data_IF_116174901695
#
_entry.id   IF_116174901695
#
_cell.length_a   1.000
_cell.length_b   1.000
_cell.length_c   1.000
_cell.angle_alpha   90.00
_cell.angle_beta   90.00
_cell.angle_gamma   90.00
#
_symmetry.space_group_name_H-M   'P 1'
#
loop_
_entity.id
_entity.type
_entity.pdbx_description
1 polymer ?
#
# COMPACT_ATOMS: atom_id res chain seq x y z
N UNK A 1 47.18 -3.03 29.29
CA UNK A 1 46.24 -1.90 29.06
C UNK A 1 44.91 -2.91 28.78
N UNK A 2 44.25 -2.86 29.08
CA UNK A 2 42.38 -3.93 29.32
C UNK A 2 41.67 -2.90 28.27
N UNK A 3 41.49 -3.77 26.71
CA UNK A 3 40.41 -2.75 26.58
C UNK A 3 39.33 -3.93 27.12
N UNK A 4 38.25 -2.57 28.00
CA UNK A 4 36.71 -3.19 27.76
C UNK A 4 36.10 -2.33 27.25
N UNK A 5 35.81 -3.13 25.87
CA UNK A 5 34.61 -2.85 25.10
C UNK A 5 33.31 -2.86 26.13
N UNK A 6 32.68 -2.52 27.23
CA UNK A 6 31.50 -2.57 27.75
C UNK A 6 30.47 -1.81 26.94
N UNK A 7 29.24 -2.95 26.53
CA UNK A 7 27.81 -1.98 25.86
C UNK A 7 27.69 -2.06 24.17
N UNK A 8 27.91 -3.29 23.78
CA UNK A 8 26.52 -3.40 22.76
C UNK A 8 25.72 -3.74 23.88
N UNK A 9 24.22 -2.56 23.66
CA UNK A 9 23.19 -2.58 24.45
C UNK A 9 22.24 -3.67 23.88
N UNK A 10 22.14 -4.44 24.93
CA UNK A 10 21.10 -5.46 24.87
C UNK A 10 19.61 -5.43 24.69
N UNK A 11 19.01 -4.46 23.79
CA UNK A 11 17.69 -3.84 23.92
C UNK A 11 17.80 -3.45 22.30
N UNK A 12 17.94 -4.00 21.54
CA UNK A 12 17.03 -4.74 20.40
C UNK A 12 15.75 -5.36 20.29
N UNK A 13 15.15 -5.17 20.47
CA UNK A 13 13.89 -4.89 20.63
C UNK A 13 13.47 -5.81 19.22
N UNK A 14 13.01 -7.54 18.76
CA UNK A 14 12.83 -7.48 17.76
C UNK A 14 11.76 -5.90 17.27
N UNK A 15 12.12 -5.71 15.88
CA UNK A 15 10.98 -4.77 15.34
C UNK A 15 10.27 -5.62 14.39
N UNK A 16 9.07 -5.74 14.64
CA UNK A 16 7.96 -6.65 13.99
C UNK A 16 8.01 -5.87 12.50
N UNK A 17 8.38 -7.07 11.97
CA UNK A 17 8.87 -6.74 10.04
C UNK A 17 7.55 -5.81 9.39
N UNK A 18 7.50 -5.54 8.65
CA UNK A 18 6.38 -4.53 7.54
C UNK A 18 5.10 -5.80 7.49
N UNK A 19 5.56 -6.55 7.08
CA UNK A 19 4.33 -7.49 6.19
C UNK A 19 3.40 -8.50 7.21
N UNK A 20 4.25 -8.09 8.55
CA UNK A 20 3.17 -9.00 9.85
C UNK A 20 1.96 -7.64 10.45
N UNK A 21 2.26 -6.55 9.98
CA UNK A 21 1.48 -5.52 10.09
C UNK A 21 0.34 -4.91 9.25
N UNK A 22 0.71 -5.15 7.81
CA UNK A 22 0.13 -5.25 6.39
C UNK A 22 -0.81 -6.39 6.41
N UNK A 23 -0.07 -7.67 6.51
CA UNK A 23 -1.24 -8.74 7.14
C UNK A 23 -2.25 -8.52 8.00
N UNK A 24 -2.03 -8.25 9.28
CA UNK A 24 -2.83 -7.76 10.11
C UNK A 24 -4.16 -6.82 9.74
N UNK A 25 -3.52 -5.76 9.34
CA UNK A 25 -4.73 -4.63 8.46
C UNK A 25 -5.76 -5.39 7.31
N UNK A 26 -4.80 -6.26 6.65
CA UNK A 26 -5.52 -7.02 5.06
C UNK A 26 -6.45 -7.56 6.71
N UNK A 27 -6.13 -8.55 7.18
CA UNK A 27 -7.10 -9.26 8.22
C UNK A 27 -8.51 -8.73 8.80
N UNK A 28 -8.28 -7.63 9.22
CA UNK A 28 -9.37 -6.88 9.67
C UNK A 28 -10.01 -6.29 8.88
N UNK A 29 -9.22 -5.90 7.69
CA UNK A 29 -10.58 -5.62 6.66
C UNK A 29 -11.16 -6.63 5.77
N UNK A 30 -10.78 -7.37 5.82
CA UNK A 30 -11.72 -8.74 5.23
C UNK A 30 -12.44 -9.18 6.24
N UNK A 31 -12.15 -8.83 8.04
CA UNK A 31 -13.27 -8.90 8.54
C UNK A 31 -14.52 -7.92 8.98
N UNK A 32 -14.61 -7.01 7.65
CA UNK A 32 -15.13 -6.27 8.07
C UNK A 32 -15.20 -5.46 8.49
N UNK A 33 -14.33 -4.82 9.08
CA UNK A 33 -13.57 -3.94 10.37
C UNK A 33 -12.60 -3.02 9.81
N UNK A 34 -12.69 -2.23 9.06
CA UNK A 34 -12.11 -1.43 7.96
C UNK A 34 -10.97 -0.28 9.19
N UNK A 35 -11.45 0.27 9.78
CA UNK A 35 -11.21 1.46 11.30
C UNK A 35 -10.43 0.30 12.09
N UNK A 36 -10.69 -0.53 12.33
CA UNK A 36 -9.78 -1.94 13.13
C UNK A 36 -8.16 -1.40 12.34
N UNK A 37 -8.48 -1.64 10.93
CA UNK A 37 -7.38 -1.97 10.47
C UNK A 37 -6.56 -1.07 10.06
N UNK A 38 -7.09 0.23 10.28
CA UNK A 38 -6.31 1.26 9.97
C UNK A 38 -4.97 1.19 10.70
N UNK A 39 -4.66 1.55 12.40
CA UNK A 39 -3.70 1.18 12.96
C UNK A 39 -2.61 0.43 12.86
N UNK A 40 -2.73 -0.62 12.02
CA UNK A 40 -2.38 -1.69 11.78
C UNK A 40 -1.12 -1.26 10.28
N UNK A 41 -1.91 -0.28 9.42
CA UNK A 41 -1.44 -0.34 8.29
C UNK A 41 -0.54 1.03 9.14
N UNK A 42 -0.55 1.99 9.89
CA UNK A 42 -0.06 3.05 10.55
C UNK A 42 1.83 2.21 10.54
N UNK A 43 1.57 1.45 11.71
CA UNK A 43 2.29 -0.01 12.39
C UNK A 43 3.08 0.10 11.08
N UNK A 44 2.53 -0.21 10.34
CA UNK A 44 3.49 -0.99 8.95
C UNK A 44 4.31 -0.23 8.50
N UNK A 45 3.60 1.14 8.13
CA UNK A 45 4.43 2.67 7.73
C UNK A 45 5.44 2.18 8.71
N UNK A 46 5.40 2.72 9.86
CA UNK A 46 6.70 2.85 10.78
C UNK A 46 7.44 1.51 10.73
N UNK A 47 7.29 0.95 10.65
CA UNK A 47 7.98 -0.61 10.14
C UNK A 47 8.87 -0.49 8.84
N UNK A 48 8.27 -0.27 7.60
CA UNK A 48 8.84 0.41 6.76
C UNK A 48 9.89 1.61 6.79
N UNK A 49 9.76 2.84 7.58
CA UNK A 49 10.98 3.52 7.83
C UNK A 49 11.94 3.25 8.35
N UNK A 50 11.59 2.24 9.74
CA UNK A 50 12.61 2.42 10.74
C UNK A 50 13.57 1.39 9.77
N UNK A 51 13.05 0.05 8.59
CA UNK A 51 13.69 -0.67 8.32
C UNK A 51 14.91 -0.63 7.44
N UNK A 52 15.37 0.66 6.95
CA UNK A 52 15.92 0.81 6.10
C UNK A 52 15.59 0.09 4.57
N UNK A 53 13.97 -0.36 4.58
CA UNK A 53 13.69 -1.78 3.50
C UNK A 53 14.27 -1.49 2.25
N UNK A 54 14.93 -2.04 1.72
CA UNK A 54 15.57 -2.35 0.55
C UNK A 54 14.21 -2.67 -0.61
N UNK A 55 13.30 -3.23 -0.07
CA UNK A 55 12.22 -3.90 -1.00
C UNK A 55 10.85 -2.63 -2.04
N UNK A 56 11.71 -2.49 -2.94
CA UNK A 56 11.23 -0.84 -3.62
C UNK A 56 9.14 -0.90 -4.01
N UNK A 57 8.79 -2.77 -3.98
CA UNK A 57 7.48 -2.67 -3.89
C UNK A 57 6.53 -2.94 -2.60
N UNK A 58 7.15 -2.66 -1.46
CA UNK A 58 6.34 -2.58 -0.15
C UNK A 58 5.89 -0.97 0.34
N UNK A 59 6.42 -0.31 -0.20
CA UNK A 59 5.90 1.31 -0.34
C UNK A 59 4.47 1.06 -1.04
N UNK A 60 4.35 0.58 -2.22
CA UNK A 60 3.59 0.12 -3.87
C UNK A 60 2.36 -0.43 -2.48
N UNK A 61 2.75 -1.58 -2.05
CA UNK A 61 1.78 -2.54 -1.19
C UNK A 61 1.14 -1.81 -0.11
N UNK A 62 1.84 -0.88 0.52
CA UNK A 62 0.73 -0.22 1.54
C UNK A 62 -0.07 1.00 1.50
N UNK A 63 0.36 1.53 0.29
CA UNK A 63 -0.69 2.55 -0.60
C UNK A 63 -2.07 1.92 -1.05
N UNK A 64 -1.52 0.60 -1.48
CA UNK A 64 -3.05 0.12 -2.33
C UNK A 64 -3.61 -0.97 -1.19
N UNK A 65 -2.90 -1.39 0.02
CA UNK A 65 -3.73 -1.83 1.45
C UNK A 65 -4.52 -0.81 1.94
N UNK A 66 -3.80 0.17 2.09
CA UNK A 66 -4.52 1.33 2.59
C UNK A 66 -5.45 2.05 1.81
N UNK A 67 -5.95 2.15 0.91
CA UNK A 67 -6.54 2.55 -0.26
C UNK A 67 -7.66 2.11 -0.17
N UNK A 68 -7.61 0.64 -0.24
CA UNK A 68 -8.90 -0.37 0.11
C UNK A 68 -9.45 -0.38 1.93
N UNK A 69 -8.71 -0.36 2.65
CA UNK A 69 -9.34 0.34 4.00
C UNK A 69 -9.95 1.67 4.32
N UNK A 70 -9.65 2.44 3.31
CA UNK A 70 -9.91 3.62 3.43
C UNK A 70 -11.31 3.62 2.91
N UNK A 71 -11.27 2.84 1.37
CA UNK A 71 -12.80 3.18 1.22
C UNK A 71 -13.74 2.50 1.69
N UNK A 72 -13.49 0.89 1.98
CA UNK A 72 -14.30 0.15 2.83
C UNK A 72 -14.48 0.65 4.65
N UNK A 73 -13.90 2.12 4.62
CA UNK A 73 -13.77 2.75 6.13
C UNK A 73 -15.42 3.95 5.89
N UNK A 74 -15.58 3.96 4.35
CA UNK A 74 -16.29 4.97 4.10
C UNK A 74 -15.52 6.58 2.86
N UNK A 75 -14.43 6.48 3.24
CA UNK A 75 -13.39 7.76 3.01
C UNK A 75 -13.17 7.55 1.63
N UNK A 76 -13.70 7.25 0.81
CA UNK A 76 -13.47 7.37 -0.64
C UNK A 76 -12.53 8.68 -1.39
N UNK A 77 -12.53 9.74 -0.84
CA UNK A 77 -11.62 10.65 -1.08
C UNK A 77 -10.02 9.85 -0.95
N UNK A 78 -9.95 9.91 0.29
CA UNK A 78 -8.68 9.33 0.81
C UNK A 78 -8.13 8.10 -0.05
N UNK A 79 -8.79 6.43 0.13
CA UNK A 79 -9.22 5.96 -0.51
C UNK A 79 -8.46 5.93 -2.29
N UNK A 80 -9.00 6.91 -2.34
CA UNK A 80 -8.47 6.76 -4.08
C UNK A 80 -7.19 7.69 -4.16
N UNK A 81 -7.13 9.00 -3.45
CA UNK A 81 -6.25 8.87 -3.96
C UNK A 81 -4.76 8.20 -3.38
N UNK A 82 -4.88 7.64 -2.17
CA UNK A 82 -4.04 5.99 -1.71
C UNK A 82 -3.56 5.10 -3.13
N UNK A 83 -4.86 4.92 -3.61
CA UNK A 83 -4.85 4.20 -5.00
C UNK A 83 -4.15 4.31 -6.01
N UNK A 84 -4.29 5.60 -6.58
CA UNK A 84 -3.19 6.28 -7.37
C UNK A 84 -2.09 6.65 -6.80
N UNK A 85 -1.89 6.99 -5.68
CA UNK A 85 -0.44 6.86 -5.35
C UNK A 85 0.48 5.68 -5.28
N UNK A 86 -0.29 4.73 -4.75
CA UNK A 86 0.17 2.90 -4.51
C UNK A 86 0.33 2.43 -6.73
N UNK A 87 -0.13 2.90 -7.15
CA UNK A 87 -0.32 2.32 -8.35
C UNK A 87 0.96 2.79 -8.70
N UNK A 88 1.20 4.42 -8.95
CA UNK A 88 2.16 5.33 -9.33
C UNK A 88 3.58 4.45 -8.92
N UNK A 89 3.69 4.03 -7.73
CA UNK A 89 4.51 3.26 -6.95
C UNK A 89 5.50 2.06 -7.87
N UNK A 90 4.06 1.36 -7.72
CA UNK A 90 3.75 -0.26 -8.70
C UNK A 90 4.41 -0.14 -10.07
N UNK A 91 4.09 1.24 -10.46
CA UNK A 91 5.11 1.08 -11.72
C UNK A 91 6.36 1.53 -11.72
N UNK A 92 6.44 2.47 -10.50
CA UNK A 92 8.17 2.80 -10.57
C UNK A 92 9.27 1.71 -10.48
N UNK A 93 8.34 0.53 -9.38
CA UNK A 93 9.04 -0.31 -9.27
C UNK A 93 9.12 -1.83 -10.24
N UNK A 94 8.51 -1.22 -11.38
CA UNK A 94 7.58 -1.95 -12.44
C UNK A 94 7.12 -3.82 -11.96
N UNK A 95 6.50 -3.24 -10.69
CA UNK A 95 5.13 -4.70 -10.11
C UNK A 95 4.33 -4.53 -10.85
N UNK A 96 4.05 -5.37 -11.49
CA UNK A 96 2.65 -5.72 -12.83
C UNK A 96 1.77 -6.26 -11.52
N UNK A 97 1.89 -7.13 -10.42
CA UNK A 97 1.01 -7.58 -9.58
C UNK A 97 0.70 -6.57 -8.97
N UNK A 98 1.35 -5.97 -8.25
CA UNK A 98 0.61 -4.22 -7.80
C UNK A 98 -0.15 -3.51 -8.44
N UNK A 99 0.01 -3.39 -9.91
CA UNK A 99 -0.39 -2.45 -10.98
C UNK A 99 -2.04 -3.54 -11.21
N UNK A 100 -1.97 -4.62 -11.16
CA UNK A 100 -2.82 -5.60 -11.55
C UNK A 100 -3.86 -5.47 -10.20
N UNK A 101 -3.48 -5.51 -8.94
CA UNK A 101 -4.08 -5.49 -7.88
C UNK A 101 -4.99 -3.68 -7.55
N UNK A 102 -4.32 -2.98 -8.07
CA UNK A 102 -4.70 -1.38 -8.56
C UNK A 102 -6.25 -1.74 -9.76
N UNK A 103 -6.22 -2.14 -10.59
CA UNK A 103 -6.56 -2.67 -11.63
C UNK A 103 -7.82 -3.65 -11.33
N UNK A 104 -8.20 -4.88 -10.21
CA UNK A 104 -8.68 -5.66 -9.99
C UNK A 104 -9.72 -4.26 -9.01
N UNK A 105 -9.13 -3.35 -7.77
CA UNK A 105 -9.83 -2.93 -6.92
C UNK A 105 -10.49 -1.53 -7.78
N UNK A 106 -9.99 -1.05 -8.63
CA UNK A 106 -10.80 -0.18 -9.17
C UNK A 106 -12.25 -0.87 -10.26
N UNK A 107 -11.94 -2.09 -10.60
CA UNK A 107 -13.06 -2.43 -11.02
C UNK A 107 -14.47 -2.98 -10.02
N UNK A 108 -14.08 -3.13 -8.83
CA UNK A 108 -14.52 -3.13 -7.66
C UNK A 108 -15.44 -1.93 -7.50
N UNK A 109 -14.28 -1.05 -7.50
CA UNK A 109 -14.85 0.43 -7.62
C UNK A 109 -16.29 1.08 -8.64
N UNK A 110 -16.04 0.61 -9.56
CA UNK A 110 -16.86 1.21 -10.69
C UNK A 110 -18.27 0.13 -11.16
N UNK A 111 -18.04 -1.14 -10.19
CA UNK A 111 -19.57 -2.06 -10.20
C UNK A 111 -20.14 -1.69 -8.70
N UNK A 112 -19.53 -0.95 -7.90
CA UNK A 112 -19.56 -0.43 -6.60
C UNK A 112 -20.65 0.59 -6.47
N UNK A 113 -20.96 0.99 -5.21
CA UNK A 113 -21.50 2.25 -4.51
C UNK A 113 -21.26 3.51 -4.86
N UNK A 114 -19.48 3.12 -4.62
CA UNK A 114 -18.48 4.54 -5.21
C UNK A 114 -18.47 4.77 -6.55
N UNK A 115 -19.29 4.14 -7.28
CA UNK A 115 -18.74 3.74 -8.89
C UNK A 115 -19.22 5.39 -9.51
N UNK A 116 -19.72 6.57 -8.97
CA UNK A 116 -19.73 8.13 -9.59
C UNK A 116 -19.03 9.18 -8.29
N UNK A 117 -18.38 8.45 -7.77
CA UNK A 117 -17.28 8.88 -7.07
C UNK A 117 -15.85 9.72 -7.70
N UNK A 118 -15.98 11.29 -7.96
CA UNK A 118 -15.07 11.69 -8.79
C UNK A 118 -13.70 10.83 -8.72
N UNK A 119 -13.37 10.53 -7.66
CA UNK A 119 -11.55 9.59 -7.85
C UNK A 119 -11.75 8.23 -8.54
N UNK A 120 -12.66 7.95 -8.78
CA UNK A 120 -13.25 6.70 -9.52
C UNK A 120 -12.83 6.65 -11.09
N UNK A 121 -13.22 7.84 -11.78
CA UNK A 121 -12.73 8.33 -12.99
C UNK A 121 -11.18 8.85 -13.32
N UNK A 122 -10.86 9.32 -12.39
CA UNK A 122 -9.70 9.68 -12.19
C UNK A 122 -8.06 8.85 -11.83
N UNK A 123 -8.55 7.87 -11.10
CA UNK A 123 -7.79 6.19 -11.12
C UNK A 123 -8.15 6.00 -12.47
N UNK A 124 -9.26 5.84 -13.55
CA UNK A 124 -9.29 5.17 -14.18
C UNK A 124 -8.11 5.69 -15.43
N UNK A 125 -8.68 6.68 -15.60
CA UNK A 125 -7.74 7.14 -16.53
C UNK A 125 -6.63 7.26 -16.77
N UNK A 126 -5.42 7.55 -14.98
CA UNK A 126 -4.33 7.36 -14.61
C UNK A 126 -3.94 5.58 -15.23
N UNK A 127 -4.85 4.65 -14.94
CA UNK A 127 -4.49 2.80 -15.17
C UNK A 127 -4.51 3.10 -16.37
N UNK A 128 -5.04 3.64 -17.22
CA UNK A 128 -5.15 3.30 -18.85
C UNK A 128 -4.09 4.18 -19.82
N UNK A 129 -3.98 5.04 -19.37
CA UNK A 129 -2.79 6.13 -19.81
C UNK A 129 -1.39 5.04 -19.46
N UNK A 130 -1.22 4.83 -18.38
CA UNK A 130 -0.02 3.97 -17.81
C UNK A 130 0.17 3.03 -18.89
N UNK A 131 -0.56 2.02 -18.98
CA UNK A 131 -0.98 0.74 -19.73
C UNK A 131 -0.79 1.09 -21.23
N UNK A 132 -1.41 2.13 -21.85
CA UNK A 132 -1.13 2.71 -23.07
C UNK A 132 0.14 3.01 -23.50
N UNK A 133 0.73 4.12 -22.22
CA UNK A 133 2.31 3.75 -22.62
C UNK A 133 3.54 2.86 -22.17
N UNK A 134 3.02 1.87 -21.54
CA UNK A 134 3.69 0.69 -21.52
C UNK A 134 3.88 -0.23 -22.53
N UNK A 135 2.48 -0.46 -23.28
CA UNK A 135 2.34 -1.30 -24.37
C UNK A 135 3.26 -0.70 -25.90
N UNK A 136 3.12 0.83 -25.80
CA UNK A 136 3.47 2.00 -26.72
C UNK A 136 5.20 1.62 -26.82
N UNK A 137 5.63 1.71 -25.77
CA UNK A 137 6.74 1.12 -25.03
C UNK A 137 7.80 -0.16 -25.71
N UNK A 138 6.90 -0.94 -25.90
CA UNK A 138 7.56 -2.32 -26.20
C UNK A 138 7.90 -2.60 -27.90
N UNK A 139 7.56 -1.85 -28.62
CA UNK A 139 7.45 -1.17 -30.30
C UNK A 139 8.78 -0.57 -30.57
#
# INVERSE_FOLDING_TARGET
MLIRVEGIDASKKESIPFEIYETRGKIYRDLGKPTEAIPYLELAEQALVSANSVTPRWPALLEISRAQTFCDAGDMKKGTELARKGFILAYQCHSRRQMNWVRKFLRKLESGPARNHPGVPELKHLVYETYMNMDNAAI
#
